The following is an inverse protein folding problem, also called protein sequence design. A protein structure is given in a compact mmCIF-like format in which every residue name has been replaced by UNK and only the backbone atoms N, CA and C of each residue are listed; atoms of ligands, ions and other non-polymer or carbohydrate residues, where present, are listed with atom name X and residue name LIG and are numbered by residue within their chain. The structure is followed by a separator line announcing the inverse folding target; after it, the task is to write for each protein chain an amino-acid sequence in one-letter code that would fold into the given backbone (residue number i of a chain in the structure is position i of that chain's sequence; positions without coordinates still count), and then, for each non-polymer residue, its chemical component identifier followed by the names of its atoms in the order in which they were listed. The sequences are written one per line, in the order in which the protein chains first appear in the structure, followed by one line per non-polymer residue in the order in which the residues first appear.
data_IF_387208440106
#
_entry.id   IF_387208440106
#
_cell.length_a   1.000
_cell.length_b   1.000
_cell.length_c   1.000
_cell.angle_alpha   90.00
_cell.angle_beta   90.00
_cell.angle_gamma   90.00
#
_symmetry.space_group_name_H-M   'P 1'
#
loop_
_entity.id
_entity.type
_entity.pdbx_description
1 polymer ?
#
# COMPACT_ATOMS: atom_id res chain seq x y z
N UNK A 1 0.56 6.61 19.54
CA UNK A 1 0.24 5.64 18.14
C UNK A 1 1.02 6.96 17.02
N UNK A 2 2.50 6.55 16.33
CA UNK A 2 2.69 7.59 15.05
C UNK A 2 1.86 7.73 14.26
N UNK A 3 1.53 9.10 13.82
CA UNK A 3 1.05 9.10 12.90
C UNK A 3 1.32 7.99 11.22
N UNK A 4 2.41 7.45 11.36
CA UNK A 4 2.79 7.09 9.75
C UNK A 4 2.79 5.35 10.48
N UNK A 5 2.43 5.21 11.82
CA UNK A 5 1.75 3.56 11.73
C UNK A 5 0.43 3.62 11.56
N UNK A 6 -0.55 4.78 11.65
CA UNK A 6 -1.56 4.86 11.48
C UNK A 6 -2.12 4.68 9.80
N UNK A 7 -1.13 5.33 8.93
CA UNK A 7 -1.08 5.37 8.10
C UNK A 7 -0.65 3.82 7.03
N UNK A 8 0.09 2.84 7.91
CA UNK A 8 0.55 1.58 7.49
C UNK A 8 -0.59 0.77 7.76
N UNK A 9 -1.05 1.00 8.93
CA UNK A 9 -2.31 0.12 8.82
C UNK A 9 -3.92 0.18 7.98
N UNK A 10 -3.79 1.31 7.89
CA UNK A 10 -4.63 2.08 6.78
C UNK A 10 -4.43 1.40 5.70
N UNK A 11 -3.37 1.37 5.33
CA UNK A 11 -2.75 0.82 3.73
C UNK A 11 -2.94 -0.80 3.78
N UNK A 12 -2.47 -1.32 4.88
CA UNK A 12 -2.53 -2.80 4.70
C UNK A 12 -4.15 -3.05 5.08
N UNK A 13 -4.98 -3.22 5.36
CA UNK A 13 -6.31 -2.88 5.29
C UNK A 13 -7.00 -2.59 4.11
N UNK A 14 -6.33 -1.68 3.24
CA UNK A 14 -6.93 -1.05 2.05
C UNK A 14 -6.08 -1.95 0.96
N UNK A 15 -5.08 -2.95 1.22
CA UNK A 15 -4.56 -3.85 0.16
C UNK A 15 -5.25 -5.07 0.44
N UNK A 16 -5.28 -5.94 1.30
CA UNK A 16 -6.05 -6.88 2.14
C UNK A 16 -7.43 -7.59 2.46
N UNK A 17 -7.83 -6.20 3.21
CA UNK A 17 -9.52 -6.66 3.16
C UNK A 17 -10.21 -5.95 2.02
N UNK A 18 -9.59 -4.65 1.18
CA UNK A 18 -10.78 -4.31 0.53
C UNK A 18 -9.93 -4.57 -0.87
N UNK A 19 -8.99 -4.92 -1.21
CA UNK A 19 -8.10 -5.13 -1.98
C UNK A 19 -7.87 -4.25 -3.52
N UNK A 20 -7.85 -2.84 -2.52
CA UNK A 20 -8.38 -1.91 -3.61
C UNK A 20 -7.23 -1.26 -5.25
N UNK A 21 -5.95 -2.50 -4.78
CA UNK A 21 -4.94 -2.58 -5.91
C UNK A 21 -5.64 -3.31 -7.08
N UNK A 22 -7.34 -4.25 -7.59
CA UNK A 22 -7.71 -4.14 -8.20
C UNK A 22 -8.57 -3.11 -8.93
N UNK A 23 -8.89 -2.04 -8.37
CA UNK A 23 -9.25 -0.78 -9.06
C UNK A 23 -8.44 0.34 -9.45
N UNK A 24 -7.63 0.52 -8.47
CA UNK A 24 -6.61 1.76 -8.19
C UNK A 24 -5.02 0.51 -8.77
N UNK A 25 -4.50 1.02 -9.86
CA UNK A 25 -3.17 -0.08 -9.98
C UNK A 25 -1.82 0.92 -9.43
N UNK A 26 -1.86 1.99 -8.87
CA UNK A 26 -0.93 3.25 -8.42
C UNK A 26 -0.97 3.05 -7.24
N UNK A 27 0.11 3.29 -6.63
CA UNK A 27 0.53 3.06 -5.51
C UNK A 27 -0.15 4.95 -4.61
N UNK A 28 0.29 5.67 -5.60
CA UNK A 28 -0.18 7.06 -5.64
C UNK A 28 -1.63 7.35 -4.87
N UNK A 29 -2.18 6.66 -5.75
CA UNK A 29 -3.52 6.61 -5.71
C UNK A 29 -4.08 6.14 -4.57
N UNK A 30 -3.84 4.86 -4.48
CA UNK A 30 -4.17 4.27 -2.88
C UNK A 30 -3.78 5.19 -1.84
N UNK A 31 -2.29 5.86 -1.82
CA UNK A 31 -2.55 6.82 -0.59
C UNK A 31 -3.23 7.94 -0.51
N UNK A 32 -3.70 8.30 -1.78
CA UNK A 32 -4.56 9.62 -1.63
C UNK A 32 -6.22 9.13 -1.16
N UNK A 33 -6.24 7.84 -1.16
CA UNK A 33 -7.55 7.41 -0.71
C UNK A 33 -7.80 7.10 0.47
N UNK A 34 -6.47 6.58 0.98
CA UNK A 34 -6.47 6.49 2.56
C UNK A 34 -6.03 8.04 3.12
N UNK A 35 -5.55 9.21 2.41
CA UNK A 35 -5.71 10.40 3.12
C UNK A 35 -3.51 10.08 3.63
N UNK A 36 -2.85 9.31 2.85
CA UNK A 36 -1.63 9.18 3.31
C UNK A 36 -0.57 9.53 2.26
N UNK A 37 0.27 10.44 3.24
CA UNK A 37 1.55 11.08 2.42
C UNK A 37 2.08 9.65 1.58
N UNK A 38 2.60 9.84 0.50
CA UNK A 38 2.95 8.49 -0.03
C UNK A 38 4.78 8.74 -0.21
N UNK A 39 5.19 9.57 -0.03
CA UNK A 39 6.26 9.28 0.63
C UNK A 39 6.82 8.81 1.86
N UNK A 40 6.16 9.36 2.63
CA UNK A 40 6.26 8.97 4.26
C UNK A 40 5.58 7.92 4.26
N UNK A 41 4.75 6.95 3.80
CA UNK A 41 4.42 5.76 3.71
C UNK A 41 5.11 4.33 2.88
N UNK A 42 6.07 5.23 1.56
CA UNK A 42 6.47 4.64 1.41
C UNK A 42 7.94 4.19 1.94
N UNK A 43 8.92 5.16 3.04
CA UNK A 43 9.94 4.87 3.70
C UNK A 43 9.71 4.09 4.58
N UNK A 44 8.39 4.35 5.44
CA UNK A 44 7.96 2.98 6.41
C UNK A 44 7.71 1.40 6.02
N UNK A 45 7.05 1.60 4.15
CA UNK A 45 6.94 0.23 4.29
C UNK A 45 8.34 -0.13 3.64
N UNK A 46 9.41 0.58 2.98
CA UNK A 46 11.00 -0.02 2.50
C UNK A 46 11.19 -0.17 3.78
N UNK A 47 10.95 0.56 5.49
CA UNK A 47 11.76 0.11 6.44
C UNK A 47 11.06 -1.15 7.27
N UNK A 48 9.96 -1.67 6.91
CA UNK A 48 9.38 -2.70 7.71
C UNK A 48 9.82 -3.67 6.50
N UNK A 49 9.13 -3.57 5.24
CA UNK A 49 9.36 -4.86 4.53
C UNK A 49 10.22 -4.76 3.61
N UNK A 50 11.06 -4.01 2.89
CA UNK A 50 12.52 -3.54 2.13
C UNK A 50 11.86 -3.33 0.66
N UNK A 51 10.55 -3.50 0.70
CA UNK A 51 10.14 -3.13 -1.06
C UNK A 51 9.58 -1.19 -1.18
N UNK A 52 9.29 -0.86 -2.27
CA UNK A 52 9.28 -0.07 -2.71
C UNK A 52 7.30 -0.33 -2.64
N UNK A 53 6.64 1.08 -2.38
CA UNK A 53 4.82 0.94 -2.13
C UNK A 53 4.66 0.70 -3.92
N UNK A 54 5.19 1.19 -4.83
CA UNK A 54 4.75 0.89 -6.19
C UNK A 54 4.68 -0.81 -6.19
N UNK A 55 6.22 -1.16 -6.04
CA UNK A 55 6.65 -3.04 -6.39
C UNK A 55 5.69 -3.57 -5.13
N UNK A 56 5.25 -3.09 -4.39
CA UNK A 56 4.58 -4.17 -3.51
C UNK A 56 3.00 -4.06 -3.96
N UNK A 57 2.32 -3.08 -4.59
CA UNK A 57 0.98 -2.95 -5.08
C UNK A 57 1.11 -3.92 -6.81
N UNK A 58 1.96 -4.19 -7.51
CA UNK A 58 2.43 -4.59 -8.51
C UNK A 58 2.67 -6.33 -8.13
N UNK A 59 3.19 -6.78 -6.55
CA UNK A 59 3.40 -7.64 -6.27
C UNK A 59 1.56 -8.62 -5.60
N UNK A 60 0.71 -7.84 -5.02
CA UNK A 60 -0.53 -7.97 -5.11
C UNK A 60 -1.42 -8.32 -6.08
N UNK A 61 -1.24 -7.29 -7.17
CA UNK A 61 -1.87 -7.45 -8.32
C UNK A 61 -1.64 -8.91 -8.96
N UNK A 62 -0.33 -9.11 -9.20
CA UNK A 62 0.10 -10.68 -9.64
C UNK A 62 -0.02 -11.55 -9.03
N UNK A 63 -0.15 -11.70 -7.42
CA UNK A 63 -0.27 -12.61 -6.71
C UNK A 63 -1.97 -12.76 -7.09
N UNK A 64 -2.67 -12.37 -7.28
CA UNK A 64 -4.14 -12.29 -7.53
C UNK A 64 -4.47 -13.31 -9.19
N UNK A 65 -3.12 -12.95 -9.64
CA UNK A 65 -3.35 -13.39 -11.10
C UNK A 65 -2.87 -14.76 -11.43
N UNK A 66 -2.65 -15.69 -9.93
CA UNK A 66 -2.11 -16.34 -10.18
C UNK A 66 -3.32 -17.84 -9.65
N UNK A 67 -4.30 -17.78 -10.93
CA UNK A 67 -5.64 -18.65 -10.19
C UNK A 67 -5.84 -19.50 -11.35
#
# INVERSE_FOLDING_TARGET
MDRTERYYAAFEKAMDEQKIYRQIPEYSGICALIGADPLLLDDKIYDELGWRGQALVDFYRRCENIH
#
